data_IF_659389253285
#
_entry.id   IF_659389253285
#
_cell.length_a   1.000
_cell.length_b   1.000
_cell.length_c   1.000
_cell.angle_alpha   90.00
_cell.angle_beta   90.00
_cell.angle_gamma   90.00
#
_symmetry.space_group_name_H-M   'P 1'
#
loop_
_entity.id
_entity.type
_entity.pdbx_description
1 polymer ?
#
# COMPACT_ATOMS: atom_id res chain seq x y z
N UNK A 1 1.94 -13.54 21.29
CA UNK A 1 2.91 -12.12 21.56
C UNK A 1 2.04 -11.23 23.01
N UNK A 2 3.02 -10.58 23.42
CA UNK A 2 1.99 -10.22 25.01
C UNK A 2 1.94 -8.40 24.08
N UNK A 3 0.65 -8.43 24.03
CA UNK A 3 0.65 -7.04 23.31
C UNK A 3 1.23 -5.34 24.22
N UNK A 4 1.78 -5.14 23.52
CA UNK A 4 2.32 -3.82 24.17
C UNK A 4 1.62 -2.51 24.78
N UNK A 5 2.46 -2.32 26.15
CA UNK A 5 1.59 -1.28 26.63
C UNK A 5 0.96 0.21 25.46
N UNK A 6 2.35 0.30 24.80
CA UNK A 6 2.51 1.82 24.17
C UNK A 6 1.11 1.24 22.55
N UNK A 7 1.25 -0.27 22.29
CA UNK A 7 -0.15 -0.26 20.97
C UNK A 7 -1.59 -0.37 21.78
N UNK A 8 -1.43 -1.04 23.19
CA UNK A 8 -2.80 -0.75 23.59
C UNK A 8 -3.37 0.85 23.76
N UNK A 9 -2.49 1.49 24.48
CA UNK A 9 -2.98 2.76 24.14
C UNK A 9 -3.00 3.37 23.36
N UNK A 10 -2.33 3.27 22.35
CA UNK A 10 -2.78 3.84 20.48
C UNK A 10 -4.29 3.33 20.18
N UNK A 11 -4.09 2.15 20.39
CA UNK A 11 -5.90 1.42 20.23
C UNK A 11 -7.06 2.11 20.47
N UNK A 12 -6.87 2.62 22.02
CA UNK A 12 -7.50 3.07 22.71
C UNK A 12 -7.70 4.29 21.99
N UNK A 13 -6.73 4.94 22.16
CA UNK A 13 -6.55 6.60 21.46
C UNK A 13 -7.59 6.69 20.23
N UNK A 14 -7.25 5.60 19.28
CA UNK A 14 -7.66 5.88 18.19
C UNK A 14 -9.67 5.51 18.05
N UNK A 15 -9.64 4.51 19.01
CA UNK A 15 -10.85 4.45 18.47
C UNK A 15 -11.59 5.22 19.47
N UNK A 16 -10.96 5.90 20.99
CA UNK A 16 -11.57 7.19 21.65
C UNK A 16 -11.64 8.33 20.67
N UNK A 17 -11.00 9.05 19.65
CA UNK A 17 -11.12 9.63 18.87
C UNK A 17 -12.30 9.71 18.00
N UNK A 18 -12.99 8.70 17.95
CA UNK A 18 -13.54 8.35 16.68
C UNK A 18 -14.73 7.65 17.63
N UNK A 19 -14.81 7.44 18.53
CA UNK A 19 -15.80 7.35 18.91
C UNK A 19 -16.76 8.76 19.78
N UNK A 20 -15.83 9.40 20.17
CA UNK A 20 -16.34 11.13 20.57
C UNK A 20 -16.77 11.77 19.52
N UNK A 21 -17.13 11.35 18.86
CA UNK A 21 -17.21 12.35 16.99
C UNK A 21 -15.66 13.64 16.98
N UNK A 22 -14.62 12.78 17.65
CA UNK A 22 -13.75 14.52 17.27
C UNK A 22 -12.85 13.62 16.06
N UNK A 23 -13.11 13.05 15.36
CA UNK A 23 -12.71 12.44 13.94
C UNK A 23 -13.77 12.04 13.36
N UNK A 24 -14.54 12.21 12.31
CA UNK A 24 -15.51 11.64 11.65
C UNK A 24 -15.10 11.48 10.05
N UNK A 25 -15.41 10.07 9.68
CA UNK A 25 -14.98 9.74 8.40
C UNK A 25 -16.16 9.62 7.52
N UNK A 26 -16.28 9.98 6.42
CA UNK A 26 -17.21 9.69 5.40
C UNK A 26 -16.77 8.63 4.17
N UNK A 27 -17.84 8.30 3.88
CA UNK A 27 -17.53 7.69 2.68
C UNK A 27 -16.75 8.78 1.35
N UNK A 28 -16.49 8.56 0.45
CA UNK A 28 -16.10 9.53 -0.74
C UNK A 28 -16.96 9.03 -1.74
N UNK A 29 -16.87 10.58 -2.50
CA UNK A 29 -18.54 10.83 -3.78
C UNK A 29 -18.55 9.49 -4.62
N UNK A 30 -17.40 8.65 -5.19
CA UNK A 30 -17.41 7.72 -6.21
C UNK A 30 -18.64 6.75 -6.01
N UNK A 31 -18.46 6.20 -4.26
CA UNK A 31 -18.98 5.34 -3.08
C UNK A 31 -20.47 5.52 -3.47
N UNK A 32 -20.38 6.86 -3.25
CA UNK A 32 -21.88 7.34 -2.41
C UNK A 32 -23.18 7.36 -3.38
N UNK A 33 -22.15 7.54 -4.52
CA UNK A 33 -22.99 7.85 -6.25
C UNK A 33 -23.41 6.12 -6.52
N UNK A 34 -22.80 5.46 -5.96
CA UNK A 34 -23.02 3.88 -6.09
C UNK A 34 -24.04 3.28 -5.19
N UNK A 35 -24.02 3.42 -4.23
CA UNK A 35 -24.79 3.53 -2.70
C UNK A 35 -26.51 4.01 -2.69
N UNK A 36 -27.09 3.52 -4.24
CA UNK A 36 -28.28 3.68 -4.22
C UNK A 36 -29.32 2.77 -3.75
N UNK A 37 -30.25 2.85 -2.86
CA UNK A 37 -31.25 1.31 -2.52
C UNK A 37 -31.99 1.38 -4.30
N UNK A 38 -32.03 1.93 -5.21
CA UNK A 38 -32.69 1.37 -6.25
C UNK A 38 -31.63 0.46 -7.43
N UNK A 39 -30.22 0.40 -7.35
CA UNK A 39 -29.46 -0.18 -7.77
C UNK A 39 -29.02 -1.27 -7.41
N UNK A 40 -29.72 -2.48 -7.95
CA UNK A 40 -29.33 -3.60 -7.34
C UNK A 40 -27.63 -3.91 -7.47
N UNK A 41 -26.99 -4.79 -6.57
CA UNK A 41 -25.32 -4.77 -6.43
C UNK A 41 -24.97 -5.89 -8.04
N UNK A 42 -25.66 -6.57 -8.35
CA UNK A 42 -25.31 -7.42 -9.71
C UNK A 42 -25.19 -6.59 -11.12
N UNK A 43 -25.88 -5.43 -10.81
CA UNK A 43 -26.46 -4.27 -12.26
C UNK A 43 -24.81 -3.42 -12.40
N UNK A 44 -24.28 -3.40 -11.03
CA UNK A 44 -22.73 -2.85 -10.80
C UNK A 44 -21.35 -3.64 -11.39
N UNK A 45 -21.54 -5.11 -11.50
CA UNK A 45 -20.93 -5.80 -12.41
C UNK A 45 -20.00 -4.97 -13.58
N UNK A 46 -18.86 -5.00 -13.37
CA UNK A 46 -18.11 -4.27 -14.38
C UNK A 46 -17.82 -2.98 -14.42
N UNK A 47 -18.67 -2.36 -13.35
CA UNK A 47 -18.68 -0.86 -12.98
C UNK A 47 -17.00 -0.70 -12.44
N UNK A 48 -16.36 0.04 -12.87
CA UNK A 48 -15.10 0.37 -12.83
C UNK A 48 -14.30 0.65 -11.07
N UNK A 49 -15.96 0.48 -10.30
CA UNK A 49 -15.66 1.10 -8.65
C UNK A 49 -16.72 -0.16 -8.53
N UNK A 50 -17.10 -1.30 -8.84
CA UNK A 50 -17.52 -2.19 -8.30
C UNK A 50 -16.83 -3.01 -6.90
N UNK A 51 -15.31 -2.89 -7.24
CA UNK A 51 -14.97 -3.57 -6.02
C UNK A 51 -14.48 -2.75 -4.92
N UNK A 52 -14.39 -1.37 -4.77
CA UNK A 52 -14.63 -0.13 -4.45
C UNK A 52 -15.91 -0.27 -3.29
N UNK A 53 -17.05 -0.25 -3.81
CA UNK A 53 -17.93 -0.56 -3.52
C UNK A 53 -17.84 -1.94 -2.20
N UNK A 54 -17.80 -2.93 -3.33
CA UNK A 54 -17.76 -4.07 -2.09
C UNK A 54 -16.80 -3.74 -1.03
N UNK A 55 -16.07 -3.43 -0.87
CA UNK A 55 -14.91 -3.13 0.49
C UNK A 55 -15.65 -2.35 1.16
N UNK A 56 -16.22 -1.09 0.76
CA UNK A 56 -16.96 -0.46 1.87
C UNK A 56 -18.31 -0.99 2.29
N UNK A 57 -18.90 -1.55 1.21
CA UNK A 57 -20.34 -1.81 1.92
C UNK A 57 -20.73 -2.20 3.01
N UNK A 58 -19.72 -3.05 3.81
CA UNK A 58 -19.88 -3.19 5.38
C UNK A 58 -20.20 -1.79 6.08
N UNK A 59 -19.22 -0.88 5.42
CA UNK A 59 -19.50 0.46 6.16
C UNK A 59 -20.60 1.24 5.81
N UNK A 60 -21.03 1.12 5.08
CA UNK A 60 -21.88 2.07 4.43
C UNK A 60 -23.27 1.34 4.81
N UNK A 61 -23.64 -0.05 5.34
CA UNK A 61 -24.84 -0.62 5.93
C UNK A 61 -24.66 -0.17 7.44
N UNK A 62 -23.71 -0.22 8.32
CA UNK A 62 -23.53 0.10 9.51
C UNK A 62 -23.81 1.69 9.49
N UNK A 63 -23.84 2.61 9.04
CA UNK A 63 -23.86 4.17 8.38
C UNK A 63 -25.60 4.38 8.30
N UNK A 64 -25.99 3.15 7.65
CA UNK A 64 -27.71 3.59 7.34
C UNK A 64 -28.56 3.12 8.75
N UNK A 65 -27.45 2.03 9.59
CA UNK A 65 -27.87 1.83 10.77
C UNK A 65 -27.90 2.87 12.10
N UNK A 66 -26.90 3.46 11.71
CA UNK A 66 -26.11 4.29 12.86
C UNK A 66 -25.46 5.79 11.98
N UNK A 67 -26.96 6.30 11.74
CA UNK A 67 -26.13 7.58 10.28
C UNK A 67 -25.50 8.60 11.17
N UNK A 68 -24.44 9.23 10.59
CA UNK A 68 -23.36 9.77 11.31
C UNK A 68 -22.46 9.47 11.90
N UNK A 69 -22.34 8.04 12.14
CA UNK A 69 -21.21 7.19 13.39
C UNK A 69 -21.04 5.67 12.30
N UNK A 70 -21.77 5.53 11.70
CA UNK A 70 -21.16 4.11 11.46
C UNK A 70 -20.34 4.01 9.99
N UNK A 71 -19.89 4.55 9.88
CA UNK A 71 -18.70 4.38 8.31
C UNK A 71 -17.56 5.22 9.52
N UNK A 72 -17.66 5.91 10.53
CA UNK A 72 -16.79 5.95 11.36
C UNK A 72 -16.40 4.96 12.11
N UNK A 73 -17.08 4.02 12.73
CA UNK A 73 -17.31 3.20 13.24
C UNK A 73 -16.39 1.66 12.18
N UNK A 74 -16.71 1.78 11.45
CA UNK A 74 -15.91 0.69 9.81
C UNK A 74 -14.12 1.15 9.73
N UNK A 75 -14.34 2.73 10.03
CA UNK A 75 -13.21 2.70 9.58
C UNK A 75 -11.73 3.00 11.11
N UNK A 76 -12.35 3.23 11.86
CA UNK A 76 -11.77 2.46 13.56
C UNK A 76 -11.55 1.05 13.34
N UNK A 77 -12.33 0.37 12.91
CA UNK A 77 -12.21 -1.36 13.05
C UNK A 77 -10.52 -1.21 12.22
N UNK A 78 -10.68 -0.47 10.90
CA UNK A 78 -9.41 -0.54 9.97
C UNK A 78 -7.82 0.06 10.91
N UNK A 79 -8.09 1.25 11.67
CA UNK A 79 -7.23 2.20 12.39
C UNK A 79 -6.88 1.27 13.64
N UNK A 80 -7.71 0.03 13.84
CA UNK A 80 -7.23 -1.37 14.87
C UNK A 80 -6.50 -1.83 14.06
N UNK A 81 -6.91 -1.99 13.05
CA UNK A 81 -5.47 -3.54 12.37
C UNK A 81 -4.49 -2.71 11.76
N UNK A 82 -4.45 -1.50 11.30
CA UNK A 82 -3.56 -1.16 10.66
C UNK A 82 -2.43 -0.64 12.23
N UNK A 83 -2.70 -0.51 13.41
CA UNK A 83 -1.98 -0.83 14.06
C UNK A 83 -1.22 -2.18 14.43
N UNK A 84 -2.27 -2.73 14.82
CA UNK A 84 -1.44 -4.24 15.24
C UNK A 84 -0.95 -4.93 13.92
N UNK A 85 -0.86 -4.24 12.47
CA UNK A 85 0.05 -4.85 11.81
C UNK A 85 1.05 -4.12 11.77
N UNK A 86 1.32 -2.75 11.69
CA UNK A 86 2.63 -1.76 11.41
C UNK A 86 3.06 -2.16 12.68
N UNK A 87 2.34 -2.48 14.26
CA UNK A 87 3.06 -2.94 15.51
C UNK A 87 3.72 -4.41 15.03
N UNK A 88 3.41 -5.28 14.08
CA UNK A 88 3.96 -6.35 13.77
C UNK A 88 5.31 -6.24 12.71
N UNK A 89 4.75 -5.62 12.16
CA UNK A 89 5.96 -5.22 10.99
C UNK A 89 6.93 -4.56 11.66
N UNK A 90 6.89 -3.12 12.63
CA UNK A 90 7.71 -2.88 13.29
C UNK A 90 8.98 -3.91 14.43
N UNK A 91 8.18 -4.67 14.78
CA UNK A 91 9.03 -5.77 15.45
C UNK A 91 9.54 -6.60 14.78
N UNK A 92 9.05 -7.13 13.79
CA UNK A 92 10.05 -8.17 12.61
C UNK A 92 11.10 -7.24 11.79
N UNK A 93 11.19 -5.95 11.30
CA UNK A 93 12.10 -4.96 11.01
C UNK A 93 13.38 -4.94 12.17
N UNK A 94 12.95 -4.46 13.58
CA UNK A 94 13.58 -3.92 14.77
C UNK A 94 13.99 -4.75 15.84
N UNK A 95 13.30 -5.77 15.84
CA UNK A 95 13.22 -6.43 17.05
C UNK A 95 12.25 -5.80 18.38
N UNK A 96 12.17 -5.30 18.41
CA UNK A 96 11.37 -3.69 18.71
C UNK A 96 9.99 -3.51 17.70
N UNK A 97 8.76 -3.00 19.27
CA UNK A 97 7.67 -2.02 18.65
C UNK A 97 8.00 -0.36 18.16
N UNK A 98 7.25 0.25 17.81
CA UNK A 98 7.60 1.60 17.47
C UNK A 98 7.05 2.14 18.87
N UNK A 99 8.16 3.17 18.88
CA UNK A 99 7.82 4.15 20.13
C UNK A 99 6.69 5.17 20.20
N UNK A 100 6.83 5.60 21.38
CA UNK A 100 5.71 6.63 21.49
C UNK A 100 5.30 7.80 20.33
N UNK A 101 6.53 8.74 20.13
CA UNK A 101 6.85 9.31 18.99
C UNK A 101 6.00 8.69 17.75
N UNK A 102 6.87 7.83 17.35
CA UNK A 102 6.37 7.03 15.86
C UNK A 102 4.68 6.60 15.85
N UNK A 103 4.38 6.39 17.04
CA UNK A 103 2.89 6.11 17.08
C UNK A 103 1.82 7.56 16.92
N UNK A 104 2.34 8.51 17.62
CA UNK A 104 2.00 10.03 17.59
C UNK A 104 1.72 10.46 16.47
N UNK A 105 3.49 10.27 15.30
CA UNK A 105 3.04 10.38 13.65
C UNK A 105 2.18 9.83 12.76
N UNK A 106 1.83 8.21 13.63
CA UNK A 106 1.42 6.90 12.61
C UNK A 106 -0.27 7.70 12.62
N UNK A 107 -0.59 7.94 14.12
CA UNK A 107 -2.11 7.81 14.33
C UNK A 107 -1.82 9.56 13.72
N UNK A 108 -1.55 10.73 13.76
CA UNK A 108 -1.33 12.33 12.96
C UNK A 108 -2.00 11.82 11.75
N UNK A 109 -1.46 10.93 10.89
CA UNK A 109 -1.09 10.63 9.83
C UNK A 109 -2.76 10.29 9.44
N UNK A 110 -3.16 8.58 10.21
CA UNK A 110 -4.76 8.79 10.30
C UNK A 110 -5.30 9.40 10.16
N UNK A 111 -5.49 10.57 11.21
CA UNK A 111 -6.23 11.48 11.52
C UNK A 111 -6.74 12.55 10.44
N UNK A 112 -5.38 12.70 9.25
CA UNK A 112 -5.24 13.68 8.34
C UNK A 112 -5.93 12.93 6.98
N UNK A 113 -6.42 11.36 7.06
CA UNK A 113 -7.09 10.80 6.13
C UNK A 113 -8.53 10.72 6.13
N UNK A 114 -8.85 10.57 5.13
CA UNK A 114 -10.35 10.06 4.89
C UNK A 114 -10.61 8.42 5.13
N UNK A 115 -11.54 8.31 5.19
CA UNK A 115 -11.99 6.87 5.11
C UNK A 115 -11.50 6.01 4.18
N UNK A 116 -11.39 6.42 3.32
CA UNK A 116 -9.87 5.40 1.88
C UNK A 116 -8.49 5.27 2.08
N UNK A 117 -8.55 6.93 2.69
CA UNK A 117 -6.43 6.23 3.20
C UNK A 117 -6.50 5.38 4.47
N UNK A 118 -7.25 5.21 5.43
CA UNK A 118 -7.55 3.93 6.20
C UNK A 118 -7.08 2.74 5.74
N UNK A 119 -8.24 2.87 5.26
CA UNK A 119 -8.55 1.20 4.25
C UNK A 119 -7.10 1.08 3.46
N UNK A 120 -6.84 2.20 2.06
CA UNK A 120 -5.53 1.77 1.60
C UNK A 120 -4.71 1.14 2.44
N UNK A 121 -4.56 1.75 3.88
CA UNK A 121 -2.96 1.61 4.70
C UNK A 121 -3.33 0.49 5.21
N UNK A 122 -4.28 -0.23 5.41
CA UNK A 122 -4.80 -2.23 5.54
C UNK A 122 -3.99 -2.59 4.71
N UNK A 123 -4.36 -2.51 3.30
CA UNK A 123 -4.22 -2.92 1.97
C UNK A 123 -2.47 -2.89 1.99
N UNK A 124 -2.20 -2.13 2.25
CA UNK A 124 -0.74 -1.87 2.16
C UNK A 124 0.66 -2.62 3.22
N UNK A 125 -0.02 -2.02 4.97
CA UNK A 125 0.46 -2.82 5.90
C UNK A 125 0.31 -4.42 5.63
N UNK A 126 -0.86 -4.94 5.42
CA UNK A 126 -0.78 -6.14 4.69
C UNK A 126 0.16 -6.68 3.87
N UNK A 127 0.42 -5.76 3.06
CA UNK A 127 1.51 -6.17 1.48
C UNK A 127 2.45 -6.09 2.08
N UNK A 128 2.88 -4.92 2.85
CA UNK A 128 4.32 -5.02 3.33
C UNK A 128 4.73 -6.06 4.40
N UNK A 129 3.76 -6.82 5.29
CA UNK A 129 3.89 -7.88 6.65
C UNK A 129 4.39 -9.31 5.65
N UNK A 130 3.78 -9.10 4.29
CA UNK A 130 3.96 -10.47 3.29
C UNK A 130 4.80 -10.43 2.86
N UNK A 131 5.74 -9.53 2.35
CA UNK A 131 6.72 -9.18 1.26
C UNK A 131 7.89 -9.62 2.35
N UNK A 132 7.44 -8.90 3.67
CA UNK A 132 8.64 -9.48 5.01
C UNK A 132 8.75 -10.83 4.99
N UNK A 133 7.91 -11.76 5.32
CA UNK A 133 7.53 -12.66 5.27
C UNK A 133 8.22 -13.97 4.26
N UNK A 134 7.77 -13.36 2.88
CA UNK A 134 8.10 -13.73 1.57
C UNK A 134 9.83 -13.81 1.54
N UNK A 135 10.58 -12.59 2.22
CA UNK A 135 11.76 -12.32 1.92
C UNK A 135 12.86 -13.20 2.94
N UNK A 136 12.21 -14.37 3.69
CA UNK A 136 13.15 -14.87 4.34
C UNK A 136 12.46 -16.86 3.49
N UNK A 137 13.37 -16.22 2.40
CA UNK A 137 13.59 -17.52 1.66
C UNK A 137 13.29 -19.31 1.94
N UNK A 138 13.99 -19.30 3.65
CA UNK A 138 13.82 -21.04 3.96
C UNK A 138 12.54 -20.94 5.08
N UNK A 139 11.61 -19.80 5.76
CA UNK A 139 10.47 -20.57 6.16
C UNK A 139 9.10 -20.09 5.90
N UNK A 140 8.13 -20.91 5.63
CA UNK A 140 6.74 -21.15 4.99
C UNK A 140 5.94 -19.99 5.04
N UNK A 141 5.46 -19.47 4.37
CA UNK A 141 4.92 -18.36 4.84
C UNK A 141 3.17 -18.95 5.19
N UNK A 142 3.25 -18.25 6.47
CA UNK A 142 1.52 -18.62 7.14
C UNK A 142 0.04 -17.52 6.05
N UNK A 143 -0.72 -18.50 6.18
CA UNK A 143 -1.69 -17.54 5.20
C UNK A 143 -1.10 -16.96 3.88
N UNK A 144 -0.40 -17.48 2.81
CA UNK A 144 0.21 -16.87 1.85
C UNK A 144 -1.03 -16.13 0.96
N UNK A 145 -2.13 -17.49 0.41
CA UNK A 145 -2.94 -16.93 -0.83
C UNK A 145 -4.02 -16.10 0.37
N UNK A 146 -4.11 -16.04 1.38
CA UNK A 146 -5.39 -15.20 1.98
C UNK A 146 -4.74 -13.84 2.49
N UNK A 147 -3.42 -13.60 2.25
CA UNK A 147 -2.80 -12.47 2.47
C UNK A 147 -2.79 -11.60 1.73
N UNK A 148 -2.62 -12.28 0.47
CA UNK A 148 -2.22 -11.76 -1.26
C UNK A 148 -3.58 -11.21 -1.22
N UNK A 149 -5.03 -12.45 -1.44
CA UNK A 149 -6.05 -12.02 -1.58
C UNK A 149 -6.32 -10.71 -1.18
N UNK A 150 -6.37 -10.57 0.47
CA UNK A 150 -6.75 -9.59 1.58
C UNK A 150 -6.33 -8.23 1.00
N UNK A 151 -5.22 -8.79 0.71
CA UNK A 151 -3.88 -7.51 0.32
C UNK A 151 -4.49 -6.69 -1.30
N UNK A 152 -4.78 -7.43 -2.33
CA UNK A 152 -5.63 -7.06 -3.25
C UNK A 152 -6.88 -6.33 -2.88
N UNK A 153 -7.47 -6.73 -2.51
CA UNK A 153 -8.99 -7.02 -2.33
C UNK A 153 -9.02 -5.45 -1.61
N UNK A 154 -8.29 -5.07 -0.44
CA UNK A 154 -8.80 -3.84 0.19
C UNK A 154 -7.77 -2.74 -1.27
N UNK A 155 -6.86 -3.30 -1.83
CA UNK A 155 -6.16 -2.08 -2.64
C UNK A 155 -7.01 -1.37 -4.06
N UNK A 156 -8.13 -2.47 -3.59
CA UNK A 156 -9.09 -1.63 -4.99
C UNK A 156 -9.75 -0.94 -4.74
N UNK A 157 -10.21 -0.17 -3.33
CA UNK A 157 -10.07 1.45 -3.00
C UNK A 157 -9.26 1.93 -3.90
N UNK A 158 -8.13 2.10 -4.38
CA UNK A 158 -7.57 2.73 -5.14
C UNK A 158 -6.43 2.22 -6.10
N UNK A 159 -6.73 2.66 -7.18
CA UNK A 159 -6.03 2.25 -8.91
C UNK A 159 -4.49 2.35 -8.53
N UNK A 160 -4.19 3.25 -8.22
CA UNK A 160 -2.62 3.49 -7.58
C UNK A 160 -1.91 2.30 -6.17
N UNK A 161 -3.01 2.45 -5.25
CA UNK A 161 -2.60 1.21 -4.41
C UNK A 161 -2.61 -0.18 -4.76
N UNK A 162 -3.88 -0.48 -5.73
CA UNK A 162 -3.53 -1.50 -6.18
C UNK A 162 -2.84 -2.07 -6.81
N UNK A 163 -1.75 -1.15 -7.95
CA UNK A 163 -0.67 -1.11 -9.13
C UNK A 163 0.25 -1.25 -7.89
N UNK A 164 0.26 -0.79 -6.98
CA UNK A 164 1.75 -0.94 -5.89
C UNK A 164 2.01 -2.15 -5.36
N UNK A 165 0.54 -2.76 -4.78
CA UNK A 165 0.52 -3.25 -3.70
C UNK A 165 0.68 -4.95 -4.50
N UNK A 166 0.18 -4.92 -5.70
CA UNK A 166 0.22 -6.04 -7.10
C UNK A 166 1.94 -6.58 -7.57
N UNK A 167 2.52 -5.23 -7.67
CA UNK A 167 3.88 -5.51 -8.67
C UNK A 167 4.95 -5.60 -7.07
N UNK A 168 4.61 -4.72 -5.87
CA UNK A 168 5.34 -5.49 -4.65
C UNK A 168 5.09 -7.28 -4.38
N UNK A 169 3.64 -7.49 -4.21
CA UNK A 169 3.59 -9.30 -4.48
C UNK A 169 3.74 -10.17 -5.31
N UNK A 170 4.52 -9.25 -6.57
CA UNK A 170 4.75 -9.86 -7.43
C UNK A 170 6.18 -9.96 -7.71
N UNK A 171 6.57 -8.94 -7.53
CA UNK A 171 8.24 -8.82 -7.07
C UNK A 171 8.88 -9.68 -6.16
N UNK A 172 8.08 -9.69 -4.70
CA UNK A 172 8.46 -10.74 -3.84
C UNK A 172 8.42 -12.00 -3.90
N UNK A 173 7.15 -11.96 -4.45
CA UNK A 173 6.53 -13.46 -4.88
C UNK A 173 7.86 -14.07 -5.71
N UNK A 174 7.77 -13.60 -6.92
CA UNK A 174 8.65 -14.38 -8.34
C UNK A 174 10.40 -14.31 -7.63
N UNK A 175 10.75 -13.38 -6.51
CA UNK A 175 12.43 -13.37 -5.93
C UNK A 175 12.28 -14.43 -5.00
N UNK A 176 11.12 -14.52 -4.19
CA UNK A 176 11.33 -16.53 -3.56
C UNK A 176 11.35 -17.50 -4.64
N UNK A 177 10.24 -17.73 -5.25
CA UNK A 177 10.83 -18.57 -6.32
C UNK A 177 12.13 -19.22 -6.97
N UNK A 178 12.77 -17.92 -7.22
CA UNK A 178 13.67 -17.85 -7.73
C UNK A 178 15.36 -18.82 -6.61
N UNK A 179 14.92 -18.19 -5.07
CA UNK A 179 15.65 -17.99 -4.39
C UNK A 179 14.94 -19.53 -3.73
N UNK A 180 14.35 -20.76 -3.96
CA UNK A 180 14.08 -21.98 -3.80
C UNK A 180 14.28 -22.49 -4.61
N UNK A 181 14.98 -22.48 -5.84
CA UNK A 181 15.23 -22.95 -7.24
C UNK A 181 13.71 -24.11 -7.64
N UNK A 182 12.50 -23.25 -7.72
CA UNK A 182 11.35 -23.96 -7.96
C UNK A 182 11.70 -23.52 -9.77
N UNK A 183 12.25 -24.38 -10.55
CA UNK A 183 11.36 -24.77 -11.68
C UNK A 183 10.40 -24.44 -12.38
N UNK A 184 9.70 -24.18 -12.75
CA UNK A 184 8.32 -23.54 -13.11
C UNK A 184 8.30 -25.31 -13.87
N UNK A 185 7.39 -26.32 -13.31
CA UNK A 185 7.25 -27.82 -13.27
C UNK A 185 5.17 -27.56 -13.83
N UNK A 186 5.24 -28.38 -14.73
CA UNK A 186 4.30 -28.43 -15.39
C UNK A 186 2.75 -27.75 -15.24
N UNK A 187 2.79 -27.67 -13.23
CA UNK A 187 2.05 -27.28 -12.60
C UNK A 187 1.79 -25.96 -12.91
N UNK A 188 2.78 -25.56 -12.64
CA UNK A 188 3.03 -23.87 -12.87
C UNK A 188 2.92 -23.21 -14.19
N UNK A 189 2.62 -23.83 -15.16
CA UNK A 189 2.04 -23.82 -16.69
C UNK A 189 0.85 -24.47 -16.30
N UNK A 190 0.37 -25.15 -15.96
CA UNK A 190 -1.11 -25.69 -16.07
C UNK A 190 -1.87 -24.46 -15.12
N UNK A 191 -1.36 -23.40 -13.82
CA UNK A 191 -1.64 -23.03 -13.28
C UNK A 191 -1.85 -21.15 -14.00
N UNK A 192 -0.73 -21.29 -15.02
CA UNK A 192 -0.98 -20.37 -15.70
C UNK A 192 -1.91 -20.10 -16.84
N UNK A 193 -2.24 -21.46 -17.22
CA UNK A 193 -3.35 -21.43 -18.05
C UNK A 193 -4.66 -21.31 -17.79
N UNK A 194 -4.80 -22.05 -16.29
CA UNK A 194 -6.10 -22.10 -15.04
C UNK A 194 -6.10 -20.57 -14.96
N UNK A 195 -5.74 -19.72 -14.60
CA UNK A 195 -4.91 -18.32 -14.31
C UNK A 195 -5.45 -17.15 -15.38
N UNK A 196 -5.29 -17.79 -16.53
CA UNK A 196 -5.38 -17.15 -17.84
C UNK A 196 -6.74 -16.65 -18.15
N UNK A 197 -7.96 -17.15 -18.18
CA UNK A 197 -9.12 -16.26 -17.94
C UNK A 197 -9.37 -15.25 -17.11
N UNK A 198 -9.14 -15.56 -15.82
CA UNK A 198 -9.43 -15.16 -14.74
C UNK A 198 -7.99 -13.58 -15.25
N UNK A 199 -6.98 -13.69 -15.72
CA UNK A 199 -5.81 -12.46 -16.05
C UNK A 199 -6.41 -11.93 -16.90
N UNK A 200 -7.56 -12.48 -18.22
CA UNK A 200 -7.77 -11.93 -19.41
C UNK A 200 -9.24 -11.08 -18.71
N UNK A 201 -9.98 -11.03 -17.64
CA UNK A 201 -11.20 -10.52 -17.72
C UNK A 201 -11.07 -9.61 -16.53
N UNK A 202 -9.72 -9.70 -15.75
CA UNK A 202 -9.09 -8.57 -14.86
C UNK A 202 -8.11 -8.00 -15.77
N UNK A 203 -7.52 -7.95 -16.85
CA UNK A 203 -7.00 -7.34 -17.84
C UNK A 203 -7.96 -5.99 -19.09
N UNK A 204 -8.68 -7.01 -18.79
CA UNK A 204 -10.43 -6.01 -19.20
C UNK A 204 -10.68 -4.96 -18.49
N UNK A 205 -10.56 -5.24 -17.35
CA UNK A 205 -11.36 -4.62 -16.34
C UNK A 205 -9.99 -3.43 -15.87
N UNK A 206 -9.18 -3.61 -15.76
CA UNK A 206 -7.79 -3.18 -15.67
C UNK A 206 -7.60 -2.10 -16.87
N UNK A 207 -7.68 -2.15 -17.67
CA UNK A 207 -7.65 -1.31 -19.73
C UNK A 207 -8.97 -0.56 -19.47
N UNK A 208 -9.72 -1.31 -19.15
CA UNK A 208 -11.29 -0.44 -18.73
C UNK A 208 -11.05 0.73 -18.20
N UNK A 209 -10.63 0.06 -16.51
CA UNK A 209 -10.04 1.65 -15.24
C UNK A 209 -8.81 2.44 -15.70
N UNK A 210 -8.05 2.65 -16.80
CA UNK A 210 -6.95 2.67 -17.10
C UNK A 210 -7.66 4.05 -18.12
N UNK A 211 -8.45 3.32 -19.04
CA UNK A 211 -9.10 4.18 -20.26
C UNK A 211 -10.28 5.07 -19.70
N UNK A 212 -10.58 5.14 -18.74
CA UNK A 212 -11.71 5.66 -17.49
C UNK A 212 -11.27 6.70 -17.16
N UNK A 213 -10.08 6.54 -16.41
CA UNK A 213 -9.33 7.30 -15.60
C UNK A 213 -8.51 8.47 -16.96
N UNK A 214 -7.61 8.18 -18.00
CA UNK A 214 -7.75 8.82 -19.07
C UNK A 214 -8.59 9.78 -19.84
N UNK A 215 -9.70 9.21 -20.03
CA UNK A 215 -10.83 9.94 -20.23
C UNK A 215 -11.27 10.76 -19.30
N UNK A 216 -11.62 10.99 -18.17
CA UNK A 216 -11.50 12.01 -17.14
C UNK A 216 -10.86 13.16 -17.32
N UNK A 217 -9.59 12.69 -17.26
CA UNK A 217 -8.51 14.16 -17.61
C UNK A 217 -8.68 14.20 -18.66
N UNK A 218 -9.66 13.95 -19.91
CA UNK A 218 -9.55 14.87 -21.24
C UNK A 218 -9.28 14.05 -22.22
N UNK A 219 -8.64 12.40 -22.26
CA UNK A 219 -8.43 11.60 -23.30
C UNK A 219 -7.35 11.47 -24.17
N UNK A 220 -7.23 10.60 -24.92
CA UNK A 220 -6.30 10.24 -25.08
C UNK A 220 -4.32 10.73 -24.79
N UNK A 221 -3.57 10.59 -25.64
CA UNK A 221 -2.37 11.67 -24.61
C UNK A 221 -2.06 12.32 -23.90
N UNK A 222 -3.68 13.30 -24.19
CA UNK A 222 -3.32 14.38 -22.97
C UNK A 222 -4.20 14.04 -21.71
N UNK A 223 -5.19 13.20 -21.83
CA UNK A 223 -5.21 12.81 -20.61
C UNK A 223 -4.46 11.86 -19.60
N UNK A 224 -3.38 11.49 -20.28
CA UNK A 224 -2.71 10.51 -19.60
C UNK A 224 -1.40 11.90 -18.95
N UNK A 225 -0.85 12.41 -19.78
CA UNK A 225 -0.23 13.89 -19.75
C UNK A 225 -1.25 14.63 -18.13
N UNK A 226 -2.73 14.79 -18.44
CA UNK A 226 -2.70 15.73 -17.37
C UNK A 226 -3.35 14.48 -15.91
N UNK A 227 -3.49 13.62 -15.93
CA UNK A 227 -3.54 12.57 -15.18
C UNK A 227 -2.27 12.46 -14.18
N UNK A 228 -0.99 12.49 -14.94
CA UNK A 228 0.20 12.96 -14.68
C UNK A 228 0.88 14.52 -13.51
N UNK A 229 -0.44 15.08 -14.60
CA UNK A 229 -0.13 16.32 -13.44
C UNK A 229 -1.22 16.29 -12.39
N UNK A 230 -1.92 15.40 -11.82
CA UNK A 230 -2.25 15.39 -10.92
C UNK A 230 -1.44 14.70 -9.45
N UNK A 231 -2.17 15.29 -8.40
CA UNK A 231 -1.44 15.16 -7.21
C UNK A 231 -0.17 15.87 -6.87
N UNK A 232 1.08 14.83 -6.93
CA UNK A 232 2.51 15.57 -6.49
C UNK A 232 2.91 15.94 -8.13
N UNK A 233 2.72 15.00 -9.10
CA UNK A 233 2.80 15.32 -10.60
C UNK A 233 2.62 16.67 -11.00
N UNK A 234 1.79 17.53 -10.09
CA UNK A 234 1.03 19.33 -10.26
C UNK A 234 2.65 19.97 -9.99
N UNK A 235 3.24 19.58 -9.32
CA UNK A 235 4.65 20.51 -8.81
C UNK A 235 5.88 20.24 -10.38
N UNK A 236 5.73 19.00 -10.60
CA UNK A 236 6.53 18.69 -12.18
C UNK A 236 5.87 19.56 -13.17
N UNK A 237 4.79 20.10 -13.66
CA UNK A 237 4.12 20.79 -14.29
C UNK A 237 3.67 21.85 -13.89
N UNK A 238 4.27 22.60 -12.88
CA UNK A 238 3.53 23.87 -12.78
C UNK A 238 4.00 25.06 -13.49
N UNK A 239 3.34 25.93 -13.96
CA UNK A 239 3.59 26.83 -15.08
C UNK A 239 4.80 27.76 -14.40
N UNK A 240 5.90 27.49 -15.23
CA UNK A 240 7.21 28.29 -14.96
C UNK A 240 8.00 27.60 -14.73
N UNK A 241 9.81 28.00 -14.59
CA UNK A 241 10.86 27.48 -14.98
C UNK A 241 11.13 26.18 -13.26
N UNK A 242 9.87 26.51 -12.16
CA UNK A 242 10.22 25.43 -10.83
C UNK A 242 9.78 24.47 -11.37
N UNK A 243 8.84 23.74 -12.26
CA UNK A 243 8.32 22.49 -12.59
C UNK A 243 9.50 21.55 -13.53
N UNK A 244 10.10 22.10 -14.45
CA UNK A 244 11.33 22.27 -15.38
C UNK A 244 12.69 21.46 -14.25
N UNK A 245 13.04 22.70 -13.16
CA UNK A 245 13.91 22.68 -12.74
C UNK A 245 13.73 21.22 -11.65
N UNK A 246 12.25 20.79 -10.62
CA UNK A 246 12.19 19.81 -10.33
C UNK A 246 12.23 18.84 -11.27
N UNK A 247 12.13 18.75 -12.02
CA UNK A 247 11.89 17.15 -13.47
C UNK A 247 13.74 16.73 -13.58
N UNK A 248 14.31 18.53 -14.24
CA UNK A 248 15.56 17.72 -14.17
C UNK A 248 16.24 17.49 -13.20
N UNK A 249 15.96 17.61 -11.67
CA UNK A 249 16.37 16.90 -10.27
C UNK A 249 15.59 15.79 -10.08
N UNK A 250 14.91 15.69 -10.78
CA UNK A 250 14.10 14.30 -10.08
C UNK A 250 14.73 13.47 -10.82
N UNK A 251 14.82 13.22 -12.08
CA UNK A 251 15.61 12.18 -13.35
C UNK A 251 16.53 11.83 -13.10
N UNK A 252 17.83 12.43 -13.04
CA UNK A 252 18.87 11.88 -12.48
C UNK A 252 18.94 11.45 -11.19
N UNK A 253 18.06 11.80 -9.85
CA UNK A 253 17.85 10.54 -8.81
C UNK A 253 17.10 9.63 -9.22
N UNK A 254 16.28 9.58 -10.04
CA UNK A 254 14.93 8.62 -10.75
C UNK A 254 16.00 7.57 -10.93
N UNK A 255 17.33 7.59 -11.89
CA UNK A 255 18.01 6.98 -12.59
C UNK A 255 18.89 6.37 -11.27
N UNK A 256 19.77 7.27 -10.39
CA UNK A 256 20.77 6.72 -9.58
C UNK A 256 20.22 5.93 -8.75
N UNK A 257 18.49 6.29 -8.51
CA UNK A 257 17.73 4.69 -7.90
C UNK A 257 17.55 3.84 -8.19
N UNK A 258 17.18 3.61 -9.54
CA UNK A 258 17.17 2.90 -10.49
C UNK A 258 19.06 2.08 -10.60
N UNK A 259 19.40 2.74 -11.11
CA UNK A 259 21.42 1.89 -11.07
C UNK A 259 21.16 0.91 -10.02
N UNK A 260 21.23 1.83 -8.29
CA UNK A 260 21.40 1.61 -7.00
C UNK A 260 20.34 0.27 -6.82
N UNK A 261 19.05 0.29 -7.41
CA UNK A 261 18.51 -1.18 -7.19
C UNK A 261 18.80 -2.07 -8.07
N UNK A 262 19.31 -1.88 -9.31
CA UNK A 262 19.63 -2.81 -10.06
C UNK A 262 21.16 -3.71 -9.67
N UNK A 263 21.99 -2.72 -9.22
CA UNK A 263 23.11 -3.27 -8.82
C UNK A 263 23.01 -3.59 -7.36
N UNK A 264 21.82 -4.08 -7.07
CA UNK A 264 21.46 -4.55 -5.34
C UNK A 264 21.63 -3.86 -4.42
N UNK A 265 22.03 -2.40 -4.67
CA UNK A 265 22.13 -1.62 -3.12
C UNK A 265 20.99 -1.79 -2.32
N UNK A 266 19.52 -2.08 -2.65
CA UNK A 266 18.53 -2.65 -2.06
C UNK A 266 18.31 -4.07 -1.61
N UNK A 267 18.96 -4.65 -1.02
CA UNK A 267 19.04 -5.64 -0.70
C UNK A 267 18.26 -6.04 0.20
N UNK A 268 17.92 -5.13 1.74
CA UNK A 268 16.69 -4.97 2.73
C UNK A 268 15.28 -4.82 1.51
N UNK A 269 15.09 -6.08 2.05
CA UNK A 269 13.19 -5.74 1.85
C UNK A 269 12.67 -4.31 2.08
N UNK A 270 13.17 -3.74 2.84
CA UNK A 270 12.32 -2.75 3.17
C UNK A 270 12.66 -1.68 2.41
N UNK A 271 13.86 -1.34 1.95
CA UNK A 271 14.18 -0.37 0.95
C UNK A 271 13.60 -0.78 0.08
N UNK A 272 13.62 -1.78 -0.97
CA UNK A 272 12.33 -2.11 -1.51
C UNK A 272 11.04 -1.83 -1.79
N UNK A 273 10.33 -1.70 -0.87
CA UNK A 273 9.08 -1.45 -0.51
C UNK A 273 9.02 -0.06 -0.50
N UNK A 274 9.89 0.79 0.21
CA UNK A 274 9.82 1.64 0.17
C UNK A 274 10.12 2.71 -0.95
N UNK A 275 10.88 2.31 -1.66
CA UNK A 275 11.33 2.77 -2.79
C UNK A 275 10.05 2.10 -3.92
N UNK A 276 9.16 1.61 -3.70
CA UNK A 276 8.14 0.96 -4.76
C UNK A 276 6.74 2.04 -4.34
N UNK A 277 6.94 2.56 -2.59
CA UNK A 277 5.70 3.33 -2.02
C UNK A 277 6.12 4.66 -3.00
N UNK A 278 7.06 5.04 -3.11
CA UNK A 278 7.63 6.05 -3.56
C UNK A 278 7.32 6.23 -4.91
N UNK A 279 7.73 5.62 -5.61
CA UNK A 279 7.46 5.47 -6.92
C UNK A 279 5.73 5.48 -7.45
N UNK A 280 5.11 4.96 -6.37
CA UNK A 280 3.89 4.76 -6.11
C UNK A 280 3.00 6.26 -5.59
N UNK A 281 3.76 6.97 -5.23
CA UNK A 281 3.55 8.57 -5.07
C UNK A 281 3.36 9.59 -6.57
N UNK A 282 3.67 8.50 -7.17
CA UNK A 282 3.44 9.71 -8.49
C UNK A 282 1.72 9.24 -8.94
N UNK A 283 1.40 8.41 -8.61
CA UNK A 283 -0.25 8.29 -8.67
C UNK A 283 -1.29 8.90 -7.71
N UNK A 284 -0.42 9.74 -6.87
CA UNK A 284 -0.99 10.93 -6.08
C UNK A 284 -0.99 11.00 -4.76
N UNK A 285 -1.17 11.50 -3.68
CA UNK A 285 -0.56 11.46 -2.15
C UNK A 285 -1.10 10.43 -1.32
N UNK A 286 -2.49 9.79 -1.70
CA UNK A 286 -2.73 9.11 -1.20
C UNK A 286 -1.98 7.54 -1.05
N UNK A 287 -1.47 7.54 -2.20
CA UNK A 287 -0.16 6.37 -2.68
C UNK A 287 1.12 7.08 -1.91
N UNK A 288 1.63 8.33 -2.10
CA UNK A 288 3.04 8.68 -1.39
C UNK A 288 2.76 8.12 0.37
N UNK A 289 1.24 8.70 0.56
CA UNK A 289 1.50 8.61 2.48
C UNK A 289 2.06 7.05 2.67
N UNK A 290 1.56 5.78 1.81
CA UNK A 290 2.39 4.72 2.25
C UNK A 290 3.83 4.30 2.65
N UNK A 291 4.53 5.61 2.13
CA UNK A 291 5.90 5.42 2.43
C UNK A 291 6.02 5.68 4.12
N UNK A 292 5.07 6.86 5.13
CA UNK A 292 5.37 6.76 6.43
C UNK A 292 5.32 5.62 7.46
N UNK A 293 4.65 4.95 6.96
CA UNK A 293 4.80 3.04 8.51
C UNK A 293 6.25 2.80 8.00
N UNK A 294 6.82 3.25 6.62
CA UNK A 294 8.25 2.61 6.22
C UNK A 294 9.49 3.32 6.76
N UNK A 295 9.28 4.54 7.00
CA UNK A 295 9.85 5.78 7.11
C UNK A 295 10.11 5.57 9.05
N UNK A 296 8.78 5.44 9.30
CA UNK A 296 8.56 5.19 10.67
C UNK A 296 9.74 3.96 10.96
N UNK A 297 9.64 3.00 10.17
CA UNK A 297 10.11 1.66 10.47
C UNK A 297 11.96 2.10 9.91
N UNK A 298 12.20 2.71 9.40
CA UNK A 298 13.42 3.03 8.96
C UNK A 298 14.21 3.97 10.00
N UNK A 299 14.07 4.91 10.22
CA UNK A 299 14.47 6.17 11.22
C UNK A 299 15.55 5.45 12.04
N UNK A 300 15.66 4.29 12.77
CA UNK A 300 16.48 3.96 13.20
C UNK A 300 17.84 3.27 13.17
N UNK A 301 17.73 2.71 11.64
CA UNK A 301 19.08 2.36 10.88
C UNK A 301 19.80 3.28 10.35
N UNK A 302 19.41 4.72 10.20
CA UNK A 302 19.92 5.63 9.86
C UNK A 302 21.44 5.97 10.76
N UNK A 303 21.31 5.92 11.85
CA UNK A 303 22.27 5.87 12.81
C UNK A 303 23.56 5.13 12.39
N UNK A 304 24.27 5.69 11.35
CA UNK A 304 25.49 5.10 10.97
C UNK A 304 25.88 4.28 12.03
N UNK A 305 26.19 2.63 12.07
CA UNK A 305 26.73 1.99 12.95
C UNK A 305 28.07 2.35 11.72
N UNK A 306 29.24 2.57 12.79
CA UNK A 306 30.25 2.48 11.89
C UNK A 306 30.81 1.08 11.81
N UNK A 307 30.91 1.09 10.15
CA UNK A 307 31.58 0.05 9.54
C UNK A 307 32.41 -1.09 10.33
N UNK A 308 32.09 -2.05 11.16
CA UNK A 308 32.87 -2.89 11.63
C UNK A 308 34.13 -3.68 10.53
N UNK A 309 34.81 -2.86 10.03
CA UNK A 309 36.27 -3.54 9.51
C UNK A 309 36.20 -4.96 9.88
N UNK A 310 35.92 -6.07 8.89
CA UNK A 310 36.00 -7.51 9.62
C UNK A 310 37.97 -7.37 9.53
N UNK A 311 37.66 -7.33 11.08
CA UNK A 311 39.36 -7.88 11.42
C UNK A 311 39.37 -9.33 10.49
N UNK A 312 40.56 -9.42 9.58
CA UNK A 312 41.12 -10.36 8.65
C UNK A 312 40.95 -11.35 9.42
N UNK A 313 40.70 -12.71 8.74
CA UNK A 313 41.02 -13.97 9.97
C UNK A 313 42.00 -14.46 10.03
N UNK A 314 42.43 -14.64 10.99
CA UNK A 314 43.80 -14.32 12.10
C UNK A 314 44.29 -15.34 11.00
N UNK A 315 45.27 -15.43 10.58
CA UNK A 315 46.04 -16.83 9.85
C UNK A 315 46.79 -17.84 10.58
N UNK A 316 46.19 -19.01 10.65
CA UNK A 316 46.22 -20.04 11.28
C UNK A 316 47.10 -20.55 10.25
N UNK A 317 48.86 -20.13 11.56
CA UNK A 317 49.95 -20.80 11.10
C UNK A 317 49.65 -22.22 11.78
#
# INVERSE_FOLDING_TARGET
MKARLSTLLCLFLSVFVVVTGLKEFSAWPQVQDLWSPDIPLYDLIGHPHFFRLLVVSPGLIIEDWLPGYGFSLYCAFFCVVNAVLWSGISVKCKKRGPSLLAWGLFILAHAAMNGRGVIVWTAWLSCVSLCLDMSVAYKPVRWLKVRMLASLFFATVSTGVFVVVFCAIVFFFSSRLRSQGVRLKIFGVLAFFVLAPVFYMGVDYFLTAIEKNVAFYGGGLTGAVNMLRHGVGRVFFADGGVGVMLATMAFPLAVLLLVLWVKGFFRDPMMKLLFMALLGGLFGFTVLTMVIPLLLCALPRFRVTPVRRCSAPAAVT
#
